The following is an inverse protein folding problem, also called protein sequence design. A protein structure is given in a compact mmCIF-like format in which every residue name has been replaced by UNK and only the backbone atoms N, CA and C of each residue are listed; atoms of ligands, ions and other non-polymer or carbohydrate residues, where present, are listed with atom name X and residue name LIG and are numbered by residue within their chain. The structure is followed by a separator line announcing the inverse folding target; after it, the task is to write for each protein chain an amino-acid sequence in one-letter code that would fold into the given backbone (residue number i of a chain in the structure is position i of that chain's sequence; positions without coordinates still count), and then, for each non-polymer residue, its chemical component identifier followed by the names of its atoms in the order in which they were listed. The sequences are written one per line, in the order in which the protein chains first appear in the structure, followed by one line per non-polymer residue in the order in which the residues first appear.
data_IF_179111529775
#
_entry.id   IF_179111529775
#
_cell.length_a   1.000
_cell.length_b   1.000
_cell.length_c   1.000
_cell.angle_alpha   90.00
_cell.angle_beta   90.00
_cell.angle_gamma   90.00
#
_symmetry.space_group_name_H-M   'P 1'
#
loop_
_entity.id
_entity.type
_entity.pdbx_description
1 polymer ?
#
# COMPACT_ATOMS: atom_id res chain seq x y z
N UNK A 1 8.64 -35.02 -8.93
CA UNK A 1 8.61 -34.14 -9.18
C UNK A 1 7.76 -33.45 -9.86
N UNK A 2 6.75 -32.65 -9.02
CA UNK A 2 5.26 -31.77 -10.16
C UNK A 2 5.95 -31.70 -11.11
N UNK A 3 5.30 -32.23 -12.53
CA UNK A 3 5.94 -31.37 -13.94
C UNK A 3 4.80 -29.95 -13.68
N UNK A 4 5.11 -28.88 -13.17
CA UNK A 4 3.48 -27.88 -12.86
C UNK A 4 4.25 -27.19 -14.61
N UNK A 5 3.17 -26.71 -15.15
CA UNK A 5 2.95 -26.17 -16.40
C UNK A 5 3.78 -24.54 -16.16
N UNK A 6 5.13 -24.60 -17.41
CA UNK A 6 5.88 -23.26 -17.55
C UNK A 6 5.06 -22.17 -17.83
N UNK A 7 4.37 -22.74 -19.01
CA UNK A 7 3.33 -21.58 -19.77
C UNK A 7 2.04 -21.30 -18.77
N UNK A 8 1.98 -20.24 -18.83
CA UNK A 8 0.42 -19.60 -18.34
C UNK A 8 -0.40 -19.26 -19.54
N UNK A 9 -1.49 -19.35 -19.61
CA UNK A 9 -2.65 -18.83 -20.41
C UNK A 9 -2.73 -17.41 -20.80
N UNK A 10 -2.95 -16.74 -21.55
CA UNK A 10 -2.86 -15.42 -21.43
C UNK A 10 -4.22 -15.11 -21.45
N UNK A 11 -4.99 -16.02 -21.00
CA UNK A 11 -7.22 -15.93 -21.25
C UNK A 11 -7.47 -15.16 -22.29
N UNK A 12 -6.98 -14.71 -23.06
CA UNK A 12 -7.41 -13.99 -24.34
C UNK A 12 -7.01 -12.49 -24.33
N UNK A 13 -6.39 -12.14 -23.10
CA UNK A 13 -5.71 -10.97 -22.94
C UNK A 13 -4.69 -10.80 -24.14
N UNK A 14 -4.80 -8.92 -24.67
CA UNK A 14 -3.83 -8.47 -25.68
C UNK A 14 -2.53 -8.04 -24.66
N UNK A 15 -1.75 -7.99 -24.89
CA UNK A 15 -0.18 -7.54 -24.53
C UNK A 15 -0.38 -6.46 -23.59
N UNK A 16 -1.33 -5.43 -23.99
CA UNK A 16 -1.69 -4.38 -23.72
C UNK A 16 -2.25 -4.78 -22.04
N UNK A 17 -3.63 -5.36 -22.03
CA UNK A 17 -3.97 -5.93 -20.78
C UNK A 17 -3.51 -6.58 -20.09
N UNK A 18 -2.56 -7.38 -20.16
CA UNK A 18 -1.65 -8.48 -19.61
C UNK A 18 -0.65 -7.49 -18.80
N UNK A 19 0.22 -5.96 -19.56
CA UNK A 19 0.81 -5.24 -18.40
C UNK A 19 0.12 -4.41 -18.05
N UNK A 20 -1.29 -4.61 -17.98
CA UNK A 20 -1.93 -3.74 -16.84
C UNK A 20 -2.60 -4.55 -16.05
N UNK A 21 -2.87 -5.48 -16.13
CA UNK A 21 -2.87 -6.76 -15.07
C UNK A 21 -2.17 -6.98 -14.48
N UNK A 22 -0.58 -7.23 -14.81
CA UNK A 22 0.35 -7.43 -14.44
C UNK A 22 0.96 -6.37 -13.42
N UNK A 23 1.17 -5.15 -14.16
CA UNK A 23 1.56 -3.67 -13.67
C UNK A 23 1.43 -2.74 -13.09
N UNK A 24 -0.29 -2.56 -13.57
CA UNK A 24 -1.18 -1.63 -13.41
C UNK A 24 -1.62 -1.40 -12.17
N UNK A 25 -1.08 -2.21 -10.73
CA UNK A 25 -1.42 -2.64 -9.56
C UNK A 25 -0.35 -2.39 -9.14
N UNK A 26 1.03 -2.17 -9.49
CA UNK A 26 2.51 -1.52 -9.11
C UNK A 26 2.14 -0.28 -8.62
N UNK A 27 1.56 0.41 -7.42
CA UNK A 27 1.75 1.95 -7.28
C UNK A 27 3.23 2.23 -6.60
N UNK A 28 4.58 1.20 -6.82
CA UNK A 28 5.86 1.85 -6.39
C UNK A 28 6.34 2.14 -7.87
N UNK A 29 6.19 3.16 -8.24
CA UNK A 29 7.24 3.61 -9.32
C UNK A 29 8.20 4.81 -8.33
N UNK A 30 9.52 4.72 -8.99
CA UNK A 30 10.64 5.74 -8.79
C UNK A 30 10.32 6.81 -9.26
N UNK A 31 10.03 8.34 -8.50
CA UNK A 31 10.13 9.46 -8.98
C UNK A 31 8.72 9.75 -8.82
N UNK A 32 8.34 9.79 -7.41
CA UNK A 32 7.07 10.30 -6.71
C UNK A 32 7.08 11.55 -5.98
N UNK A 33 8.81 12.00 -6.60
CA UNK A 33 9.53 13.50 -5.97
C UNK A 33 8.24 14.94 -6.07
N UNK A 34 7.60 14.36 -6.25
CA UNK A 34 6.50 16.20 -6.09
C UNK A 34 6.25 16.76 -5.06
N UNK A 35 6.06 17.74 -5.17
CA UNK A 35 6.11 19.16 -4.36
C UNK A 35 5.40 18.89 -2.51
N UNK A 36 4.68 17.94 -2.99
CA UNK A 36 3.97 17.20 -1.88
C UNK A 36 4.45 16.08 -0.70
N UNK A 37 5.62 15.66 -1.18
CA UNK A 37 6.50 15.01 -0.52
C UNK A 37 5.75 13.43 -0.30
N UNK A 38 6.89 12.61 -0.36
CA UNK A 38 6.75 10.81 -0.44
C UNK A 38 6.15 10.62 1.21
N UNK A 39 5.40 9.54 0.92
CA UNK A 39 5.01 8.73 2.45
C UNK A 39 4.70 7.35 1.83
N UNK A 40 5.30 6.68 2.50
CA UNK A 40 4.77 4.90 2.94
C UNK A 40 4.70 4.86 4.43
N UNK A 41 3.62 3.68 4.60
CA UNK A 41 3.49 3.31 5.93
C UNK A 41 3.15 1.79 5.38
N UNK A 42 3.48 1.05 7.02
CA UNK A 42 3.30 0.02 6.74
C UNK A 42 3.30 -0.81 8.04
N UNK A 43 2.68 -2.09 8.51
CA UNK A 43 2.36 -2.37 9.23
C UNK A 43 3.14 -3.83 9.76
N UNK A 44 3.63 -4.14 10.86
CA UNK A 44 4.65 -5.28 11.23
C UNK A 44 4.11 -6.62 11.41
N UNK A 45 2.95 -6.61 10.55
CA UNK A 45 1.89 -8.05 10.85
C UNK A 45 0.49 -7.79 9.38
N UNK A 46 0.28 -8.35 8.80
CA UNK A 46 -0.62 -8.82 8.43
C UNK A 46 -2.28 -8.62 8.57
N UNK A 47 -2.64 -9.03 9.87
CA UNK A 47 -3.30 -8.95 10.81
C UNK A 47 -3.65 -8.72 12.18
N UNK A 48 -4.67 -8.15 12.32
CA UNK A 48 -4.61 -8.17 14.04
C UNK A 48 -6.12 -8.54 14.57
N UNK A 49 -5.96 -9.25 16.17
CA UNK A 49 -7.38 -9.15 16.91
C UNK A 49 -7.78 -7.68 17.32
N UNK A 50 -9.00 -8.17 17.77
CA UNK A 50 -9.50 -6.55 18.50
C UNK A 50 -8.48 -6.40 19.93
N UNK A 51 -8.28 -5.71 20.42
CA UNK A 51 -7.60 -5.37 21.66
C UNK A 51 -6.00 -5.38 21.06
N UNK A 52 -5.78 -5.88 19.83
CA UNK A 52 -4.21 -6.05 19.72
C UNK A 52 -3.45 -4.60 19.26
N UNK A 53 -2.66 -4.06 19.55
CA UNK A 53 -1.76 -2.86 19.25
C UNK A 53 -1.59 -2.70 18.02
N UNK A 54 -1.72 -1.94 16.72
CA UNK A 54 -1.34 -1.79 15.54
C UNK A 54 -0.14 -1.16 15.41
N UNK A 55 1.32 -1.92 15.06
CA UNK A 55 2.35 -0.89 15.24
C UNK A 55 2.84 -0.33 13.28
N UNK A 56 2.79 0.85 13.21
CA UNK A 56 2.75 1.37 11.96
C UNK A 56 4.70 1.91 11.77
N UNK A 57 5.30 1.63 10.43
CA UNK A 57 6.19 2.44 10.56
C UNK A 57 5.94 2.95 9.18
N UNK A 58 6.32 4.56 9.50
CA UNK A 58 5.95 5.50 8.51
C UNK A 58 7.67 6.23 7.76
N UNK A 59 7.97 5.89 6.59
CA UNK A 59 8.49 6.84 6.25
C UNK A 59 8.02 7.82 5.34
N UNK A 60 8.46 9.42 5.61
CA UNK A 60 8.20 9.69 4.67
C UNK A 60 9.12 11.26 4.40
N UNK A 61 9.25 12.04 3.23
CA UNK A 61 10.03 12.91 3.01
C UNK A 61 10.09 14.29 3.45
N UNK A 62 8.61 14.46 3.91
CA UNK A 62 7.80 15.62 4.78
C UNK A 62 8.34 15.41 6.28
N UNK A 63 8.37 16.21 6.95
CA UNK A 63 8.71 16.99 8.17
C UNK A 63 7.44 16.60 9.08
N UNK A 64 6.18 16.71 8.60
CA UNK A 64 5.11 16.29 9.30
C UNK A 64 4.04 15.81 8.52
N UNK A 65 2.78 15.01 9.16
CA UNK A 65 1.75 13.93 8.57
C UNK A 65 0.67 13.67 9.38
N UNK A 66 -0.45 13.97 8.58
CA UNK A 66 -1.48 13.68 9.47
C UNK A 66 -2.39 11.77 8.97
N UNK A 67 -2.56 11.12 9.98
CA UNK A 67 -2.91 9.78 9.31
C UNK A 67 -4.41 9.45 10.07
N UNK A 68 -5.50 9.16 9.08
CA UNK A 68 -6.76 8.29 9.71
C UNK A 68 -6.78 6.88 9.46
N UNK A 69 -7.22 6.12 10.22
CA UNK A 69 -7.92 4.58 9.90
C UNK A 69 -9.33 4.93 9.95
N UNK A 70 -9.19 4.52 8.51
CA UNK A 70 -10.95 4.57 7.82
C UNK A 70 -11.12 2.93 7.71
N UNK A 71 -12.38 2.33 8.01
CA UNK A 71 -12.72 0.99 7.58
C UNK A 71 -13.20 1.43 5.99
N UNK A 72 -12.17 0.12 5.07
CA UNK A 72 -12.62 0.46 3.53
C UNK A 72 -13.61 -0.56 3.60
N UNK A 73 -14.99 -0.47 2.75
CA UNK A 73 -16.45 -1.54 2.59
C UNK A 73 -17.53 -0.30 2.28
N UNK A 74 -18.29 -0.97 2.29
CA UNK A 74 -19.84 -0.55 1.79
C UNK A 74 -20.54 0.70 2.68
N UNK A 75 -19.75 1.03 3.53
CA UNK A 75 -20.14 1.98 4.11
C UNK A 75 -18.76 2.80 4.74
N UNK A 76 -18.21 3.55 4.07
CA UNK A 76 -17.18 4.23 4.29
C UNK A 76 -17.38 5.05 6.27
N UNK A 77 -16.37 4.81 7.00
CA UNK A 77 -16.65 5.53 7.95
C UNK A 77 -15.06 5.87 8.74
N UNK A 78 -14.58 6.88 8.91
CA UNK A 78 -13.60 7.19 9.56
C UNK A 78 -13.30 6.71 11.16
N UNK A 79 -12.61 5.80 11.76
CA UNK A 79 -12.04 5.33 12.89
C UNK A 79 -11.36 6.38 13.51
N UNK A 80 -10.48 6.49 13.24
CA UNK A 80 -9.34 7.24 14.37
C UNK A 80 -8.75 8.16 13.32
N UNK A 81 -8.54 9.49 14.02
CA UNK A 81 -7.42 10.88 13.12
C UNK A 81 -6.23 10.87 14.40
N UNK A 82 -4.96 11.17 13.73
CA UNK A 82 -4.04 11.41 14.53
C UNK A 82 -3.07 12.14 13.67
N UNK A 83 -2.19 13.30 14.52
CA UNK A 83 -1.29 14.01 13.35
C UNK A 83 0.04 13.99 14.07
N UNK A 84 1.17 13.55 13.05
CA UNK A 84 2.31 13.17 13.53
C UNK A 84 3.51 14.38 13.02
N UNK A 85 4.63 14.81 13.78
CA UNK A 85 5.71 15.79 13.44
C UNK A 85 6.87 14.24 13.14
N UNK A 86 7.62 14.16 12.45
CA UNK A 86 8.47 13.10 12.41
C UNK A 86 9.77 14.18 12.62
N UNK A 87 10.62 13.50 13.84
CA UNK A 87 11.97 13.22 14.25
C UNK A 87 12.41 12.89 13.37
N UNK A 88 14.03 13.84 12.58
CA UNK A 88 14.97 13.21 12.12
C UNK A 88 15.97 13.20 13.08
N UNK A 89 17.25 11.86 12.95
CA UNK A 89 18.53 12.24 13.86
C UNK A 89 19.05 13.32 13.42
#
# INVERSE_FOLDING_TARGET
MTDLPTEFPDFGLTPHQRRQAVRGHYWEWPGMDGERGEIWCYSDRFSYRRGETVVLHVSSTASSFSMAIVRDGMRHGRCSTRSRRIRRP
#
